data_IF_825476903055
#
_entry.id   IF_825476903055
#
_cell.length_a   1.000
_cell.length_b   1.000
_cell.length_c   1.000
_cell.angle_alpha   90.00
_cell.angle_beta   90.00
_cell.angle_gamma   90.00
#
_symmetry.space_group_name_H-M   'P 1'
#
loop_
_entity.id
_entity.type
_entity.pdbx_description
1 polymer ?
#
# COMPACT_ATOMS: atom_id res chain seq x y z
N UNK A 1 -44.63 2.20 -3.53
CA UNK A 1 -45.95 1.07 -3.17
C UNK A 1 -46.34 0.68 -4.31
N UNK A 2 -46.37 0.75 -4.75
CA UNK A 2 -47.40 -0.19 -5.87
C UNK A 2 -46.55 -0.73 -7.51
N UNK A 3 -45.53 -0.34 -7.68
CA UNK A 3 -44.28 -0.96 -8.55
C UNK A 3 -44.28 -2.12 -7.68
N UNK A 4 -43.23 -2.58 -6.34
CA UNK A 4 -43.26 -3.21 -5.82
C UNK A 4 -43.85 -4.58 -5.82
N UNK A 5 -44.82 -4.40 -5.74
CA UNK A 5 -46.55 -5.28 -5.60
C UNK A 5 -46.85 -5.97 -6.79
N UNK A 6 -46.41 -5.05 -7.90
CA UNK A 6 -46.49 -5.75 -9.46
C UNK A 6 -45.37 -6.80 -9.20
N UNK A 7 -43.96 -6.42 -9.36
CA UNK A 7 -42.50 -7.35 -9.43
C UNK A 7 -43.04 -8.07 -8.25
N UNK A 8 -43.42 -8.32 -7.05
CA UNK A 8 -43.74 -9.64 -6.57
C UNK A 8 -44.57 -10.56 -6.76
N UNK A 9 -45.71 -10.27 -7.47
CA UNK A 9 -46.60 -11.01 -8.42
C UNK A 9 -46.43 -11.35 -9.80
N UNK A 10 -45.50 -11.01 -10.18
CA UNK A 10 -45.30 -11.75 -11.28
C UNK A 10 -43.81 -12.49 -11.26
N UNK A 11 -43.41 -12.95 -10.18
CA UNK A 11 -42.21 -14.11 -9.79
C UNK A 11 -41.27 -13.51 -10.08
N UNK A 12 -40.81 -12.39 -10.04
CA UNK A 12 -40.00 -11.30 -10.57
C UNK A 12 -38.41 -12.09 -9.36
N UNK A 13 -37.52 -12.52 -9.51
CA UNK A 13 -36.70 -12.71 -8.21
C UNK A 13 -35.52 -10.97 -7.94
N UNK A 14 -35.91 -10.85 -7.21
CA UNK A 14 -35.13 -9.71 -6.29
C UNK A 14 -33.48 -9.76 -6.94
N UNK A 15 -33.10 -8.37 -7.33
CA UNK A 15 -31.28 -8.56 -7.52
C UNK A 15 -30.90 -8.48 -6.26
N UNK A 16 -30.23 -9.88 -5.77
CA UNK A 16 -29.46 -10.33 -5.14
C UNK A 16 -28.09 -9.53 -4.89
N UNK A 17 -28.02 -8.68 -4.12
CA UNK A 17 -27.01 -7.50 -3.78
C UNK A 17 -25.83 -8.19 -3.55
N UNK A 18 -24.71 -7.99 -4.97
CA UNK A 18 -23.79 -8.47 -5.09
C UNK A 18 -22.99 -8.60 -3.69
N UNK A 19 -22.99 -9.45 -3.01
CA UNK A 19 -22.06 -9.17 -1.41
C UNK A 19 -20.47 -8.43 -1.75
N UNK A 20 -20.31 -8.45 -2.65
CA UNK A 20 -18.60 -7.85 -3.48
C UNK A 20 -19.07 -6.67 -4.41
N UNK A 21 -19.28 -5.10 -4.54
CA UNK A 21 -18.73 -4.30 -5.18
C UNK A 21 -17.59 -4.35 -5.63
N UNK A 22 -17.68 -4.78 -7.26
CA UNK A 22 -16.42 -4.88 -7.97
C UNK A 22 -15.58 -3.79 -8.50
N UNK A 23 -16.36 -2.18 -7.80
CA UNK A 23 -15.92 -1.04 -8.24
C UNK A 23 -14.93 -0.78 -7.17
N UNK A 24 -14.81 -1.29 -5.80
CA UNK A 24 -14.72 -1.20 -4.93
C UNK A 24 -12.81 -2.05 -4.66
N UNK A 25 -13.56 -3.12 -4.87
CA UNK A 25 -12.81 -4.77 -4.75
C UNK A 25 -11.28 -4.43 -5.73
N UNK A 26 -11.68 -3.92 -7.04
CA UNK A 26 -10.53 -4.00 -8.06
C UNK A 26 -9.59 -2.95 -7.93
N UNK A 27 -10.10 -1.68 -7.47
CA UNK A 27 -9.01 -0.77 -7.12
C UNK A 27 -8.56 -0.87 -5.97
N UNK A 28 -8.70 -1.70 -4.66
CA UNK A 28 -8.23 -1.81 -3.51
C UNK A 28 -7.61 -3.18 -4.14
N UNK A 29 -7.25 -3.78 -4.76
CA UNK A 29 -6.55 -4.65 -5.22
C UNK A 29 -5.29 -4.62 -5.83
N UNK A 30 -5.74 -3.92 -6.67
CA UNK A 30 -4.60 -2.94 -7.07
C UNK A 30 -3.61 -2.33 -6.98
N UNK A 31 -4.06 -1.63 -5.45
CA UNK A 31 -3.08 -0.51 -4.75
C UNK A 31 -2.95 -1.59 -3.62
N UNK A 32 -2.61 -2.85 -3.47
CA UNK A 32 -1.98 -3.82 -2.31
C UNK A 32 -1.31 -4.26 -3.07
N UNK A 33 -1.51 -4.89 -4.39
CA UNK A 33 -0.43 -5.59 -5.71
C UNK A 33 0.72 -4.31 -5.70
N UNK A 34 0.14 -3.12 -6.30
CA UNK A 34 1.43 -1.73 -6.47
C UNK A 34 2.10 -1.53 -5.27
N UNK A 35 1.93 -1.61 -4.58
CA UNK A 35 2.71 -1.04 -2.94
C UNK A 35 3.40 -2.13 -2.66
N UNK A 36 2.99 -3.75 -2.69
CA UNK A 36 3.70 -5.06 -2.57
C UNK A 36 4.95 -5.19 -3.42
N UNK A 37 4.53 -4.64 -5.01
CA UNK A 37 6.03 -4.96 -6.24
C UNK A 37 6.71 -4.09 -5.70
N UNK A 38 6.55 -2.23 -5.31
CA UNK A 38 7.16 -1.40 -4.96
C UNK A 38 8.09 -1.68 -3.78
N UNK A 39 7.48 -2.29 -2.84
CA UNK A 39 8.02 -2.55 -1.28
C UNK A 39 8.79 -3.99 -1.87
N UNK A 40 8.78 -5.34 -2.47
CA UNK A 40 9.89 -5.95 -3.06
C UNK A 40 10.63 -5.27 -4.11
N UNK A 41 10.50 -4.24 -4.60
CA UNK A 41 11.77 -3.70 -5.78
C UNK A 41 12.66 -3.02 -5.06
N UNK A 42 12.07 -2.00 -4.24
CA UNK A 42 13.09 -1.48 -2.88
C UNK A 42 14.22 -2.39 -2.00
N UNK A 43 13.27 -3.58 -1.98
CA UNK A 43 14.28 -4.71 -0.79
C UNK A 43 15.27 -5.36 -1.40
N UNK A 44 14.42 -5.67 -2.94
CA UNK A 44 15.94 -6.12 -3.80
C UNK A 44 16.98 -5.34 -3.95
N UNK A 45 16.70 -3.90 -4.39
CA UNK A 45 18.09 -3.13 -4.65
C UNK A 45 18.75 -2.75 -3.44
N UNK A 46 18.30 -2.71 -2.25
CA UNK A 46 18.60 -2.46 -1.07
C UNK A 46 19.47 -3.76 -0.32
N UNK A 47 19.38 -5.02 -1.14
CA UNK A 47 19.44 -5.97 -0.75
C UNK A 47 21.13 -6.23 -1.30
N UNK A 48 20.69 -6.07 -2.85
CA UNK A 48 21.99 -6.32 -3.60
C UNK A 48 22.95 -4.99 -3.41
N UNK A 49 22.43 -3.75 -3.48
CA UNK A 49 23.36 -2.67 -2.53
C UNK A 49 24.22 -3.18 -1.58
N UNK A 50 23.85 -3.85 -0.67
CA UNK A 50 24.02 -4.48 0.68
C UNK A 50 25.40 -5.00 1.01
N UNK A 51 25.13 -5.82 -0.46
CA UNK A 51 25.75 -7.43 -0.36
C UNK A 51 26.86 -6.28 -1.03
N UNK A 52 26.47 -6.00 -2.07
CA UNK A 52 27.84 -5.08 -3.13
C UNK A 52 28.67 -4.56 -2.27
N UNK A 53 27.99 -3.70 -1.25
CA UNK A 53 29.13 -2.74 -0.22
C UNK A 53 29.93 -3.55 0.36
N UNK A 54 29.27 -4.87 1.03
CA UNK A 54 29.90 -5.63 2.04
C UNK A 54 30.52 -6.76 1.51
N UNK A 55 31.11 -6.71 0.28
CA UNK A 55 31.42 -8.11 -0.47
C UNK A 55 32.68 -8.93 0.59
N UNK A 56 33.18 -7.98 0.82
CA UNK A 56 34.41 -8.10 1.85
C UNK A 56 34.39 -9.11 3.07
N UNK A 57 33.46 -8.54 3.59
CA UNK A 57 32.20 -9.41 5.17
C UNK A 57 31.78 -10.33 4.94
N UNK A 58 31.24 -10.56 3.47
CA UNK A 58 30.29 -11.49 3.29
C UNK A 58 31.70 -12.84 2.57
N UNK A 59 32.62 -12.28 1.70
CA UNK A 59 33.72 -13.42 1.33
C UNK A 59 34.01 -13.85 3.02
N UNK A 60 34.37 -13.10 3.62
CA UNK A 60 35.10 -13.41 5.07
C UNK A 60 33.94 -14.39 5.87
N UNK A 61 33.12 -14.52 6.03
CA UNK A 61 32.31 -15.10 6.48
C UNK A 61 32.22 -16.59 5.63
N UNK A 62 32.05 -16.35 4.51
CA UNK A 62 32.55 -17.74 3.58
C UNK A 62 33.47 -18.63 3.74
N UNK A 63 34.37 -18.03 3.96
CA UNK A 63 35.80 -18.59 3.68
C UNK A 63 35.58 -19.02 5.93
N UNK A 64 35.13 -18.81 6.56
CA UNK A 64 35.00 -19.22 7.58
C UNK A 64 33.94 -20.37 8.03
N UNK A 65 33.63 -20.48 6.81
CA UNK A 65 32.26 -21.54 6.55
C UNK A 65 31.22 -21.37 6.79
N UNK A 66 30.90 -20.03 6.96
CA UNK A 66 28.90 -19.58 6.81
C UNK A 66 28.23 -20.07 5.79
N UNK A 67 27.22 -20.29 5.84
CA UNK A 67 26.56 -20.73 4.51
C UNK A 67 25.78 -19.26 4.11
N UNK A 68 25.82 -19.15 2.74
CA UNK A 68 25.46 -18.13 1.90
C UNK A 68 24.25 -17.26 2.96
N UNK A 69 23.74 -18.40 3.35
CA UNK A 69 22.23 -17.95 4.29
C UNK A 69 22.39 -17.01 5.39
N UNK A 70 23.81 -17.56 5.84
CA UNK A 70 24.22 -16.75 7.18
C UNK A 70 25.06 -15.57 6.62
N UNK A 71 26.14 -15.76 5.41
CA UNK A 71 26.46 -14.64 5.06
C UNK A 71 25.77 -13.49 4.85
N UNK A 72 24.35 -13.48 4.14
CA UNK A 72 24.05 -12.75 3.56
C UNK A 72 22.62 -12.07 4.42
N UNK A 73 22.19 -13.23 5.79
CA UNK A 73 21.70 -13.03 6.91
C UNK A 73 21.39 -10.98 7.17
N UNK A 74 22.69 -10.23 7.43
CA UNK A 74 22.75 -9.09 8.09
C UNK A 74 21.90 -8.10 7.25
N UNK A 75 22.50 -8.60 5.75
CA UNK A 75 22.06 -7.70 4.32
C UNK A 75 20.95 -7.72 4.24
N UNK A 76 20.21 -8.69 4.52
CA UNK A 76 19.02 -9.30 4.18
C UNK A 76 17.75 -8.68 5.24
N UNK A 77 18.35 -8.53 6.84
CA UNK A 77 17.59 -7.86 8.13
C UNK A 77 17.27 -6.31 7.54
N UNK A 78 18.89 -5.80 7.30
CA UNK A 78 18.53 -4.33 6.38
C UNK A 78 17.43 -4.37 5.46
N UNK A 79 17.75 -4.44 4.08
CA UNK A 79 16.94 -4.58 2.83
C UNK A 79 15.50 -4.89 3.47
N UNK A 80 15.10 -5.51 4.65
CA UNK A 80 13.57 -5.21 4.90
C UNK A 80 13.18 -4.43 5.83
N UNK A 81 14.10 -3.63 6.62
CA UNK A 81 14.08 -2.64 7.51
C UNK A 81 14.08 -1.39 6.25
N UNK A 82 14.68 -1.50 5.32
CA UNK A 82 14.28 -0.12 4.32
C UNK A 82 13.39 -0.54 3.28
N UNK A 83 12.92 -1.36 2.76
CA UNK A 83 11.58 -1.95 2.01
C UNK A 83 10.36 -1.25 3.09
N UNK A 84 10.56 -2.19 4.40
CA UNK A 84 9.56 -1.47 5.30
C UNK A 84 9.22 -0.51 5.57
N UNK A 85 9.84 0.25 5.64
CA UNK A 85 10.04 2.25 6.09
C UNK A 85 8.70 2.71 5.51
N UNK A 86 8.04 2.92 4.29
CA UNK A 86 7.48 3.55 3.46
C UNK A 86 6.37 2.86 3.76
N UNK A 87 5.91 1.93 4.13
CA UNK A 87 4.90 1.29 4.33
C UNK A 87 4.27 1.59 5.91
N UNK A 88 5.62 1.07 7.04
CA UNK A 88 4.84 1.67 7.83
C UNK A 88 4.38 3.55 8.22
N UNK A 89 5.66 4.22 7.58
CA UNK A 89 5.17 5.25 7.55
C UNK A 89 3.88 6.17 6.61
N UNK A 90 3.36 5.20 5.81
CA UNK A 90 2.20 5.35 5.07
C UNK A 90 0.64 5.10 6.06
N UNK A 91 1.23 3.54 6.69
CA UNK A 91 0.15 3.35 7.77
C UNK A 91 -0.19 3.86 8.61
N UNK A 92 1.05 4.96 9.25
CA UNK A 92 1.34 5.78 10.65
C UNK A 92 0.47 6.61 10.16
N UNK A 93 1.07 7.14 9.20
CA UNK A 93 0.08 8.66 8.15
C UNK A 93 -1.77 8.64 8.05
N UNK A 94 -2.05 7.26 8.14
CA UNK A 94 -3.71 6.88 7.73
C UNK A 94 -3.87 7.19 9.07
N UNK A 95 -3.15 6.64 10.17
CA UNK A 95 -3.77 6.30 11.47
C UNK A 95 -3.96 7.71 12.39
N UNK A 96 -3.52 8.74 11.68
CA UNK A 96 -2.62 10.09 12.65
C UNK A 96 -3.31 11.41 11.58
N UNK A 97 -4.36 11.31 10.99
CA UNK A 97 -5.46 12.16 10.06
C UNK A 97 -4.74 12.59 8.69
N UNK A 98 -5.01 11.78 7.69
CA UNK A 98 -4.28 11.59 6.14
C UNK A 98 -5.45 12.87 5.86
N UNK A 99 -4.81 14.15 5.95
CA UNK A 99 -5.23 15.28 5.41
C UNK A 99 -4.05 15.18 4.52
N UNK A 100 -4.12 15.12 3.03
CA UNK A 100 -3.87 14.96 1.80
C UNK A 100 -3.07 16.40 1.66
N UNK A 101 -1.50 16.35 1.20
CA UNK A 101 -0.96 17.78 1.51
C UNK A 101 -1.19 18.92 1.01
N UNK A 102 -2.13 18.92 -0.37
CA UNK A 102 -2.99 19.86 -1.20
C UNK A 102 -4.29 20.37 0.03
N UNK A 103 -4.42 19.18 0.09
CA UNK A 103 -5.90 19.57 1.17
C UNK A 103 -5.29 20.88 2.79
N UNK A 104 -4.35 20.69 3.41
CA UNK A 104 -3.70 20.84 4.38
C UNK A 104 -3.31 21.83 3.92
N UNK A 105 -2.45 22.30 2.96
CA UNK A 105 -1.85 23.50 2.60
C UNK A 105 -3.19 24.64 2.00
N UNK A 106 -4.25 24.27 1.50
CA UNK A 106 -5.35 25.00 1.08
C UNK A 106 -6.66 25.56 2.49
N UNK A 107 -6.08 24.52 3.23
CA UNK A 107 -6.68 25.06 4.85
C UNK A 107 -6.64 25.64 5.22
N UNK A 108 -4.25 25.67 5.61
CA UNK A 108 -3.60 26.90 6.36
C UNK A 108 -4.05 27.98 5.64
N UNK A 109 -4.18 28.14 4.22
CA UNK A 109 -4.34 29.37 3.26
C UNK A 109 -5.70 30.06 3.37
N UNK A 110 -6.85 29.33 4.58
CA UNK A 110 -7.89 29.89 4.80
C UNK A 110 -9.40 29.38 3.94
N UNK A 111 -9.36 28.49 3.45
CA UNK A 111 -9.98 27.48 2.66
C UNK A 111 -10.93 27.04 3.90
N UNK A 112 -12.02 26.80 3.66
CA UNK A 112 -13.39 26.19 4.21
C UNK A 112 -12.95 24.44 3.98
N UNK A 113 -12.85 23.46 5.30
CA UNK A 113 -12.63 22.58 5.18
C UNK A 113 -13.49 21.43 3.94
N UNK A 114 -14.73 22.40 3.68
CA UNK A 114 -15.92 21.53 2.86
C UNK A 114 -15.68 22.06 1.31
N UNK A 115 -14.60 23.14 1.08
CA UNK A 115 -14.29 23.65 -0.54
C UNK A 115 -13.16 22.87 -0.56
N UNK A 116 -12.00 22.81 0.30
CA UNK A 116 -11.00 22.02 -0.51
C UNK A 116 -10.69 20.30 -0.52
N UNK A 117 -11.76 20.09 0.52
CA UNK A 117 -12.35 18.23 -0.27
C UNK A 117 -12.89 17.92 -1.38
N UNK A 118 -13.96 18.78 -2.11
CA UNK A 118 -14.35 19.35 -3.15
C UNK A 118 -12.88 19.53 -4.21
N UNK A 119 -12.46 20.74 -4.21
CA UNK A 119 -11.01 20.99 -5.26
C UNK A 119 -10.28 19.84 -5.57
N UNK A 120 -10.26 18.79 -4.59
CA UNK A 120 -9.25 17.49 -4.91
C UNK A 120 -10.18 16.11 -5.70
N UNK A 121 -11.23 16.48 -5.22
CA UNK A 121 -12.30 15.62 -5.93
C UNK A 121 -12.45 15.77 -7.21
N UNK A 122 -11.99 16.42 -8.18
CA UNK A 122 -12.21 17.34 -9.51
C UNK A 122 -11.00 17.57 -9.95
N UNK A 123 -9.78 16.67 -9.56
CA UNK A 123 -8.41 16.41 -10.37
C UNK A 123 -8.98 14.87 -10.33
#
# INVERSE_FOLDING_TARGET
GSALAFALALGIPQPRKPRFNAGTVIPLGGMLLGNAVSALALCADSLLGDLRDNVDEVELLLARGATAKEASSPSAQGAVRTALTPTITSLSVCGLIHIPGVMTGSILAGMKPGEAGRSQAIV
#
